data_IF_844618473996
#
_entry.id   IF_844618473996
#
_cell.length_a   1.000
_cell.length_b   1.000
_cell.length_c   1.000
_cell.angle_alpha   90.00
_cell.angle_beta   90.00
_cell.angle_gamma   90.00
#
_symmetry.space_group_name_H-M   'P 1'
#
loop_
_entity.id
_entity.type
_entity.pdbx_description
1 polymer ?
#
# COMPACT_ATOMS: atom_id res chain seq x y z
N UNK A 1 -12.42 -10.82 -32.48
CA UNK A 1 -11.67 -11.66 -31.97
C UNK A 1 -10.08 -10.83 -31.95
N UNK A 2 -9.89 -10.26 -30.40
CA UNK A 2 -8.17 -9.61 -30.40
C UNK A 2 -7.37 -10.39 -30.15
N UNK A 3 -6.06 -10.49 -30.31
CA UNK A 3 -5.18 -11.88 -29.75
C UNK A 3 -4.77 -10.97 -28.54
N UNK A 4 -5.58 -11.87 -27.43
CA UNK A 4 -4.68 -11.73 -26.22
C UNK A 4 -2.80 -11.87 -26.16
N UNK A 5 -2.00 -11.26 -26.97
CA UNK A 5 -0.44 -11.24 -26.84
C UNK A 5 -0.59 -11.16 -25.55
N UNK A 6 -0.21 -13.22 -24.25
CA UNK A 6 0.70 -12.40 -23.10
C UNK A 6 2.05 -12.33 -23.47
N UNK A 7 1.93 -10.70 -23.11
CA UNK A 7 3.12 -9.58 -22.87
C UNK A 7 3.65 -10.39 -21.75
N UNK A 8 5.13 -10.82 -22.20
CA UNK A 8 5.93 -11.44 -21.07
C UNK A 8 6.21 -10.36 -20.05
N UNK A 9 5.99 -10.15 -19.01
CA UNK A 9 6.24 -8.46 -18.50
C UNK A 9 7.86 -8.33 -18.52
N UNK A 10 8.13 -7.28 -19.13
CA UNK A 10 9.64 -6.72 -19.37
C UNK A 10 10.02 -6.57 -17.89
N UNK A 11 11.47 -7.20 -17.56
CA UNK A 11 12.09 -6.76 -16.16
C UNK A 11 12.04 -5.51 -16.00
N UNK A 12 12.42 -4.74 -16.83
CA UNK A 12 12.54 -2.96 -16.59
C UNK A 12 10.85 -2.34 -16.15
N UNK A 13 10.08 -2.55 -16.45
CA UNK A 13 8.63 -2.25 -15.75
C UNK A 13 8.19 -2.60 -14.84
N UNK A 14 8.60 -4.22 -14.46
CA UNK A 14 8.30 -4.57 -13.10
C UNK A 14 9.30 -4.53 -12.00
N UNK A 15 10.97 -3.65 -12.34
CA UNK A 15 10.96 -2.98 -11.77
C UNK A 15 10.73 -1.79 -11.07
N UNK A 16 9.91 -1.19 -12.29
CA UNK A 16 9.99 0.27 -12.46
C UNK A 16 8.61 0.19 -11.34
N UNK A 17 7.57 -0.68 -11.50
CA UNK A 17 6.49 -1.23 -10.62
C UNK A 17 6.70 -1.07 -9.24
N UNK A 18 7.65 -1.99 -9.00
CA UNK A 18 8.28 -2.30 -7.71
C UNK A 18 8.91 -0.82 -6.88
N UNK A 19 9.21 -0.25 -7.51
CA UNK A 19 9.86 1.30 -7.19
C UNK A 19 8.54 1.98 -6.50
N UNK A 20 7.55 2.19 -7.39
CA UNK A 20 6.31 3.19 -7.22
C UNK A 20 5.83 2.43 -6.01
N UNK A 21 5.66 1.22 -6.06
CA UNK A 21 5.25 0.23 -4.86
C UNK A 21 5.78 0.67 -3.50
N UNK A 22 7.14 0.30 -4.03
CA UNK A 22 8.07 0.62 -2.39
C UNK A 22 7.64 1.97 -1.91
N UNK A 23 7.58 3.45 -3.15
CA UNK A 23 7.42 5.16 -2.33
C UNK A 23 6.36 4.60 -2.07
N UNK A 24 5.48 4.12 -2.48
CA UNK A 24 4.33 4.51 -1.87
C UNK A 24 3.78 3.61 -0.45
N UNK A 25 3.95 2.70 -0.22
CA UNK A 25 4.54 1.72 0.98
C UNK A 25 5.11 2.69 1.70
N UNK A 26 6.07 3.34 1.58
CA UNK A 26 6.89 3.97 2.41
C UNK A 26 6.40 4.93 2.58
N UNK A 27 5.12 5.59 2.13
CA UNK A 27 4.33 6.70 2.08
C UNK A 27 3.42 6.44 3.69
N UNK A 28 3.12 5.88 3.55
CA UNK A 28 1.60 5.13 3.79
C UNK A 28 2.33 4.45 5.70
N UNK A 29 3.36 4.18 5.26
CA UNK A 29 3.99 3.83 6.55
C UNK A 29 4.66 4.73 7.39
N UNK A 30 5.29 5.79 6.75
CA UNK A 30 5.30 7.29 7.74
C UNK A 30 4.27 7.62 7.99
N UNK A 31 2.86 8.01 7.42
CA UNK A 31 1.93 8.54 7.43
C UNK A 31 1.31 7.62 8.93
N UNK A 32 1.36 6.32 8.83
CA UNK A 32 0.36 5.86 9.73
C UNK A 32 0.84 6.02 11.31
N UNK A 33 2.66 5.98 10.98
CA UNK A 33 3.44 6.19 12.30
C UNK A 33 3.56 8.04 12.85
N UNK A 34 3.06 8.62 12.14
CA UNK A 34 3.02 9.98 12.54
C UNK A 34 2.04 10.63 12.74
N UNK A 35 0.57 9.55 12.47
CA UNK A 35 -0.88 9.98 13.03
C UNK A 35 -1.15 8.82 14.27
N UNK A 36 0.01 7.98 14.93
CA UNK A 36 -0.18 6.99 15.32
C UNK A 36 -1.10 6.12 15.35
N UNK A 37 -1.63 5.68 14.05
CA UNK A 37 -2.37 4.33 13.57
C UNK A 37 -2.15 3.19 13.51
N UNK A 38 -1.94 2.15 13.91
CA UNK A 38 -1.89 0.30 13.34
C UNK A 38 -2.78 0.40 12.42
N UNK A 39 -1.89 -0.31 11.45
CA UNK A 39 -2.59 -0.08 9.93
C UNK A 39 -2.92 -2.18 9.84
N UNK A 40 -2.21 -2.99 10.94
CA UNK A 40 -2.75 -4.25 11.17
C UNK A 40 -3.75 -4.69 12.05
N UNK A 41 -4.59 -3.35 12.85
CA UNK A 41 -6.38 -3.26 13.68
C UNK A 41 -6.89 -3.26 12.06
N UNK A 42 -7.75 -4.08 12.03
CA UNK A 42 -8.54 -4.11 11.14
C UNK A 42 -9.72 -2.98 12.03
N UNK A 43 -10.19 -2.69 12.74
CA UNK A 43 -11.49 -1.62 12.95
C UNK A 43 -10.44 -0.63 13.05
N UNK A 44 -9.16 -0.41 13.01
CA UNK A 44 -8.59 1.47 12.92
C UNK A 44 -8.60 1.39 11.54
N UNK A 45 -8.37 0.26 10.80
CA UNK A 45 -8.08 0.41 9.08
C UNK A 45 -9.24 0.84 8.50
N UNK A 46 -10.50 -0.08 9.34
CA UNK A 46 -12.10 0.40 8.79
C UNK A 46 -12.90 1.99 9.16
N UNK A 47 -11.97 2.32 10.09
CA UNK A 47 -12.12 3.70 10.48
C UNK A 47 -11.47 4.65 9.50
N UNK A 48 -10.14 4.22 9.18
CA UNK A 48 -9.41 5.44 8.15
C UNK A 48 -10.03 5.39 7.11
N UNK A 49 -10.24 4.12 6.69
CA UNK A 49 -11.04 4.07 5.27
C UNK A 49 -12.69 4.76 4.90
N UNK A 50 -12.83 4.78 6.35
CA UNK A 50 -14.67 5.56 6.61
C UNK A 50 -14.38 7.22 6.09
N UNK A 51 -15.13 8.16 5.52
CA UNK A 51 -15.51 9.25 5.04
C UNK A 51 -15.00 10.09 6.35
N UNK A 52 -14.18 10.82 6.07
CA UNK A 52 -13.31 12.04 6.69
C UNK A 52 -14.72 13.24 6.73
N UNK A 53 -15.36 13.80 7.68
CA UNK A 53 -15.46 14.93 7.53
C UNK A 53 -14.51 16.17 6.98
N UNK A 54 -15.35 16.96 6.20
CA UNK A 54 -14.14 18.38 5.57
C UNK A 54 -13.87 18.82 7.12
N UNK A 55 -12.79 19.15 7.66
CA UNK A 55 -12.65 20.17 8.61
C UNK A 55 -13.24 21.51 8.70
N UNK A 56 -13.61 22.14 9.53
CA UNK A 56 -13.89 23.34 9.59
C UNK A 56 -13.74 24.61 9.28
N UNK A 57 -13.85 25.59 8.79
CA UNK A 57 -12.64 26.76 8.80
C UNK A 57 -12.35 27.56 10.24
N UNK A 58 -12.93 27.04 11.27
CA UNK A 58 -12.38 27.34 12.74
C UNK A 58 -11.11 26.27 13.12
N UNK A 59 -10.87 25.28 12.29
CA UNK A 59 -10.17 24.47 13.28
C UNK A 59 -8.59 24.78 13.08
N UNK A 60 -7.71 24.34 14.36
CA UNK A 60 -6.18 24.76 14.58
C UNK A 60 -5.57 23.89 13.23
N UNK A 61 -4.72 25.16 13.32
CA UNK A 61 -3.43 24.41 12.35
C UNK A 61 -2.86 22.93 12.65
N UNK A 62 -2.89 22.76 13.85
CA UNK A 62 -2.54 21.40 14.09
C UNK A 62 -3.52 20.21 13.77
N UNK A 63 -4.50 20.28 13.99
CA UNK A 63 -5.93 19.85 13.90
C UNK A 63 -6.45 19.49 11.95
N UNK A 64 -5.66 20.68 11.44
CA UNK A 64 -5.84 20.74 9.71
C UNK A 64 -4.88 19.82 9.45
N UNK A 65 -3.83 19.46 9.69
CA UNK A 65 -2.44 19.24 9.38
C UNK A 65 -2.84 17.60 9.50
N UNK A 66 -3.52 16.96 10.80
CA UNK A 66 -3.89 15.53 11.33
C UNK A 66 -4.78 15.20 9.83
N UNK A 67 -5.96 15.95 9.47
CA UNK A 67 -7.57 15.62 8.88
C UNK A 67 -6.59 15.81 7.33
N UNK A 68 -5.31 16.76 6.69
CA UNK A 68 -4.95 16.41 6.05
C UNK A 68 -4.20 15.30 5.60
N UNK A 69 -3.30 15.07 6.70
CA UNK A 69 -2.53 13.70 6.62
C UNK A 69 -3.24 12.41 7.06
N UNK A 70 -4.36 12.16 7.75
CA UNK A 70 -5.65 11.61 7.58
C UNK A 70 -5.87 11.26 6.35
N UNK A 71 -6.43 12.15 5.52
CA UNK A 71 -7.33 12.50 4.00
C UNK A 71 -5.86 11.17 2.91
N UNK A 72 -5.01 12.25 3.16
CA UNK A 72 -3.60 11.30 2.35
C UNK A 72 -3.93 9.85 2.58
N UNK A 73 -3.41 9.65 3.62
CA UNK A 73 -3.16 8.12 4.04
C UNK A 73 -4.60 7.34 3.76
N UNK A 74 -5.35 7.54 3.76
CA UNK A 74 -6.67 6.91 3.11
C UNK A 74 -6.39 6.80 1.61
N UNK A 75 -6.39 8.01 1.14
CA UNK A 75 -6.18 8.58 -0.25
C UNK A 75 -5.12 7.16 -0.62
N UNK A 76 -3.75 7.00 -0.39
CA UNK A 76 -2.89 6.65 -0.53
C UNK A 76 -3.19 4.96 -0.10
N UNK A 77 -4.15 4.43 0.61
CA UNK A 77 -4.52 2.63 0.91
C UNK A 77 -5.47 2.43 -0.33
N UNK A 78 -6.55 3.23 -0.51
CA UNK A 78 -7.57 3.21 -1.94
C UNK A 78 -6.58 2.76 -3.52
N UNK A 79 -5.79 3.92 -3.28
CA UNK A 79 -4.53 3.89 -4.34
C UNK A 79 -3.60 2.49 -4.66
N UNK A 80 -3.40 1.92 -3.31
CA UNK A 80 -2.41 0.88 -3.28
C UNK A 80 -3.36 -0.32 -3.78
N UNK A 81 -4.53 -0.54 -3.02
CA UNK A 81 -5.69 -1.59 -3.56
C UNK A 81 -6.18 -1.59 -5.04
N UNK A 82 -5.94 -0.53 -5.34
CA UNK A 82 -6.38 -0.44 -6.90
C UNK A 82 -5.27 -0.88 -7.79
N UNK A 83 -4.10 -0.33 -7.23
CA UNK A 83 -2.53 -0.85 -7.88
C UNK A 83 -1.84 -2.35 -7.70
N UNK A 84 -2.44 -2.97 -6.56
CA UNK A 84 -2.23 -4.09 -6.30
C UNK A 84 -2.82 -4.98 -7.04
N UNK A 85 -4.27 -4.70 -7.44
CA UNK A 85 -5.27 -5.53 -8.39
C UNK A 85 -4.64 -5.18 -9.72
N UNK A 86 -4.42 -3.94 -10.14
CA UNK A 86 -3.84 -4.06 -11.80
C UNK A 86 -2.42 -4.76 -11.60
N UNK A 87 -1.89 -5.17 -10.66
CA UNK A 87 -0.42 -5.79 -10.96
C UNK A 87 -0.58 -7.06 -11.22
N UNK A 88 -1.61 -7.81 -10.60
CA UNK A 88 -2.46 -9.17 -10.36
C UNK A 88 -3.06 -9.77 -11.59
N UNK A 89 -3.81 -8.66 -12.33
CA UNK A 89 -4.21 -8.51 -13.66
C UNK A 89 -3.30 -8.39 -14.53
N UNK A 90 -2.42 -7.82 -14.58
CA UNK A 90 -1.33 -7.41 -15.60
C UNK A 90 -0.26 -8.68 -15.44
N UNK A 91 0.27 -8.98 -14.91
CA UNK A 91 1.38 -10.05 -13.88
C UNK A 91 1.34 -11.00 -13.68
N UNK A 92 -0.35 -11.36 -13.74
CA UNK A 92 -0.65 -12.32 -12.72
C UNK A 92 -0.51 -12.40 -11.41
N UNK A 93 -1.00 -13.33 -10.63
CA UNK A 93 -0.98 -13.19 -9.15
C UNK A 93 0.55 -13.78 -8.35
N UNK A 94 1.05 -14.84 -9.30
CA UNK A 94 2.74 -15.38 -8.64
C UNK A 94 3.65 -14.18 -8.56
N UNK A 95 3.49 -13.38 -9.72
CA UNK A 95 4.45 -12.62 -10.01
C UNK A 95 4.10 -11.16 -9.21
N UNK A 96 3.22 -10.92 -9.38
CA UNK A 96 2.35 -9.44 -8.19
C UNK A 96 2.93 -10.20 -6.52
N UNK A 97 2.45 -11.30 -6.40
CA UNK A 97 3.38 -11.39 -5.11
C UNK A 97 4.74 -11.64 -4.71
N UNK A 98 5.92 -12.25 -5.73
CA UNK A 98 7.10 -11.60 -5.77
C UNK A 98 7.72 -10.18 -5.55
N UNK A 99 6.82 -9.71 -6.74
CA UNK A 99 7.34 -8.00 -6.29
C UNK A 99 6.26 -7.43 -5.25
N UNK A 100 5.64 -8.04 -4.50
CA UNK A 100 5.18 -7.27 -3.06
C UNK A 100 6.22 -7.70 -1.96
N UNK A 101 6.66 -9.13 -2.18
CA UNK A 101 7.87 -9.50 -0.81
C UNK A 101 8.58 -8.41 -1.20
N UNK A 102 9.53 -8.21 -2.71
CA UNK A 102 10.31 -7.58 -3.07
C UNK A 102 10.66 -6.22 -2.57
N UNK A 103 9.20 -5.73 -2.66
CA UNK A 103 9.21 -4.28 -1.86
C UNK A 103 9.24 -4.34 -0.39
N UNK A 104 8.81 -4.94 0.49
CA UNK A 104 8.86 -5.35 1.73
C UNK A 104 10.43 -5.53 2.21
N UNK A 105 11.08 -6.24 1.42
CA UNK A 105 12.50 -6.25 1.40
C UNK A 105 13.14 -4.48 1.58
N UNK A 106 12.63 -4.32 0.46
CA UNK A 106 13.24 -3.05 0.76
C UNK A 106 12.66 -2.17 1.20
N UNK A 107 11.58 -1.88 2.02
CA UNK A 107 11.16 -0.99 3.18
C UNK A 107 11.69 -0.94 4.39
N UNK A 108 12.14 -2.60 4.36
CA UNK A 108 13.31 -3.10 5.84
C UNK A 108 14.41 -2.75 5.71
N UNK A 109 15.37 -2.42 4.33
CA UNK A 109 16.27 -1.61 3.93
C UNK A 109 16.20 -0.41 4.29
N UNK A 110 15.23 -0.08 4.66
CA UNK A 110 14.67 1.79 5.25
C UNK A 110 14.31 2.13 6.71
N UNK A 111 14.18 0.54 7.04
CA UNK A 111 14.33 0.52 8.81
C UNK A 111 13.34 0.42 8.82
N UNK A 112 12.08 0.36 8.02
CA UNK A 112 10.66 -0.31 8.50
C UNK A 112 10.75 -1.62 9.18
N UNK A 113 9.53 -2.06 10.18
CA UNK A 113 9.34 -3.46 10.49
C UNK A 113 8.64 -3.98 9.51
N UNK A 114 8.78 -5.09 8.84
CA UNK A 114 7.58 -6.12 8.73
C UNK A 114 5.83 -5.74 8.64
N UNK A 115 5.22 -5.35 7.54
CA UNK A 115 4.01 -4.88 7.43
C UNK A 115 4.06 -3.69 8.06
N UNK A 116 4.58 -2.20 8.32
CA UNK A 116 4.47 -1.32 8.44
C UNK A 116 3.59 -0.76 7.55
N UNK A 117 3.47 -1.04 6.64
CA UNK A 117 2.67 -0.13 5.21
C UNK A 117 1.13 -1.14 5.98
N UNK A 118 0.76 -1.73 6.79
CA UNK A 118 -0.76 -3.22 7.07
C UNK A 118 -0.67 -3.77 6.40
N UNK A 119 0.37 -4.53 5.07
CA UNK A 119 0.47 -5.66 4.85
C UNK A 119 1.03 -6.50 4.99
N UNK A 120 0.19 -7.89 5.74
CA UNK A 120 0.87 -8.97 6.04
C UNK A 120 1.38 -10.05 5.05
N UNK A 121 2.68 -9.98 4.46
CA UNK A 121 2.24 -10.91 3.20
C UNK A 121 2.22 -12.40 3.90
N UNK A 122 2.81 -12.80 4.90
CA UNK A 122 2.70 -14.08 5.30
C UNK A 122 1.18 -14.22 5.33
N UNK A 123 0.56 -13.50 6.23
CA UNK A 123 -1.16 -14.20 6.31
C UNK A 123 -1.46 -14.11 4.32
N UNK A 124 -1.05 -13.27 3.33
CA UNK A 124 -1.58 -12.89 2.13
C UNK A 124 -0.77 -14.41 1.23
N UNK A 125 0.06 -14.81 1.28
CA UNK A 125 0.86 -15.66 0.77
C UNK A 125 1.38 -17.30 1.82
N UNK A 126 1.44 -17.03 3.18
CA UNK A 126 1.42 -18.35 3.98
C UNK A 126 0.10 -19.19 4.08
N UNK A 127 0.68 -20.10 2.69
CA UNK A 127 0.11 -21.91 2.86
C UNK A 127 0.34 -22.31 1.19
N UNK A 128 1.31 -22.22 0.45
CA UNK A 128 1.75 -23.34 -0.07
C UNK A 128 2.99 -24.09 0.55
N UNK A 129 3.28 -24.55 1.92
CA UNK A 129 4.09 -25.91 2.19
C UNK A 129 3.05 -26.69 3.27
N UNK A 130 2.57 -27.57 2.36
CA UNK A 130 2.45 -28.98 2.74
C UNK A 130 2.88 -29.96 1.98
#
# INVERSE_FOLDING_TARGET
MSPHLHHRPDALWVAQIEKLCEELNLRIARLALMLGVSLDDEAQLARLLAPVARPDGHDRPSERHEADARTELRGLLLLRGELEKRCVDEFGPVTAGEMLIDVEAAMVRHGFTPGADGLDLQRLFGSASA
#
